data_IF_129440669075
#
_entry.id   IF_129440669075
#
_cell.length_a   1.000
_cell.length_b   1.000
_cell.length_c   1.000
_cell.angle_alpha   90.00
_cell.angle_beta   90.00
_cell.angle_gamma   90.00
#
_symmetry.space_group_name_H-M   'P 1'
#
loop_
_entity.id
_entity.type
_entity.pdbx_description
1 polymer ?
#
# COMPACT_ATOMS: atom_id res chain seq x y z
N UNK A 1 -18.23 -42.97 3.91
CA UNK A 1 -16.94 -42.54 3.22
C UNK A 1 -16.46 -40.87 4.17
N UNK A 2 -15.15 -41.12 4.46
CA UNK A 2 -14.74 -39.84 5.21
C UNK A 2 -14.82 -38.52 4.30
N UNK A 3 -15.29 -37.28 5.08
CA UNK A 3 -15.67 -36.03 4.20
C UNK A 3 -14.30 -35.50 4.57
N UNK A 4 -13.19 -34.96 3.61
CA UNK A 4 -11.92 -34.82 2.84
C UNK A 4 -11.83 -33.01 3.21
N UNK A 5 -12.07 -32.60 4.46
CA UNK A 5 -12.11 -31.21 4.73
C UNK A 5 -10.86 -30.38 3.96
N UNK A 6 -10.47 -29.40 3.39
CA UNK A 6 -8.91 -28.86 2.90
C UNK A 6 -8.99 -27.40 3.78
N UNK A 7 -8.11 -26.62 4.02
CA UNK A 7 -7.86 -25.48 4.28
C UNK A 7 -7.89 -24.74 2.98
N UNK A 8 -8.51 -23.66 2.83
CA UNK A 8 -8.74 -22.58 2.02
C UNK A 8 -7.86 -21.38 2.28
N UNK A 9 -7.13 -20.74 1.51
CA UNK A 9 -6.98 -19.40 1.80
C UNK A 9 -7.77 -18.38 1.26
N UNK A 10 -8.38 -17.55 2.00
CA UNK A 10 -9.31 -16.66 1.76
C UNK A 10 -9.18 -15.65 0.76
N UNK A 11 -8.14 -15.58 0.19
CA UNK A 11 -7.51 -14.07 -0.81
C UNK A 11 -7.81 -14.99 -1.96
N UNK A 12 -7.00 -15.97 -2.25
CA UNK A 12 -7.02 -16.39 -3.40
C UNK A 12 -7.65 -17.51 -4.08
N UNK A 13 -8.32 -18.17 -2.53
CA UNK A 13 -8.95 -19.68 -2.92
C UNK A 13 -8.41 -20.96 -3.28
N UNK A 14 -6.85 -20.91 -3.27
CA UNK A 14 -5.90 -22.26 -2.94
C UNK A 14 -5.94 -23.10 -2.08
N UNK A 15 -5.64 -24.21 -2.04
CA UNK A 15 -5.72 -24.98 -0.82
C UNK A 15 -4.69 -25.53 -0.62
N UNK A 16 -2.96 -24.71 -1.24
CA UNK A 16 -2.08 -24.87 -0.27
C UNK A 16 -1.54 -23.59 0.70
N UNK A 17 -1.58 -24.50 1.95
CA UNK A 17 -1.62 -23.34 3.09
C UNK A 17 -0.90 -24.55 4.08
N UNK A 18 0.20 -23.81 4.20
CA UNK A 18 1.56 -23.93 5.28
C UNK A 18 1.43 -23.52 6.49
N UNK A 19 2.25 -24.13 7.25
CA UNK A 19 2.39 -23.38 8.65
C UNK A 19 3.17 -22.16 8.20
N UNK A 20 3.62 -20.97 8.75
CA UNK A 20 5.24 -19.97 8.37
C UNK A 20 5.88 -20.34 9.39
N UNK A 21 7.25 -20.84 8.92
CA UNK A 21 7.92 -20.99 9.43
C UNK A 21 9.29 -19.78 9.58
N UNK A 22 8.63 -18.65 9.56
CA UNK A 22 9.75 -17.47 9.35
C UNK A 22 10.28 -17.47 10.75
N UNK A 23 11.59 -16.74 10.35
CA UNK A 23 12.36 -16.77 11.71
C UNK A 23 12.11 -15.82 12.62
N UNK A 24 10.67 -14.54 12.11
CA UNK A 24 10.57 -13.56 12.81
C UNK A 24 8.90 -13.99 13.62
N UNK A 25 8.61 -15.16 12.70
CA UNK A 25 7.49 -15.74 13.29
C UNK A 25 7.84 -16.72 14.49
N UNK A 26 8.78 -17.62 14.21
CA UNK A 26 9.42 -18.33 15.29
C UNK A 26 9.99 -17.61 16.74
N UNK A 27 10.68 -16.44 16.53
CA UNK A 27 10.87 -15.89 17.56
C UNK A 27 9.54 -14.76 18.57
N UNK A 28 8.38 -14.73 17.62
CA UNK A 28 7.37 -14.55 18.10
C UNK A 28 6.17 -15.74 18.66
N UNK A 29 7.00 -16.94 18.75
CA UNK A 29 6.21 -17.58 19.65
C UNK A 29 4.81 -18.47 18.59
N UNK A 30 5.00 -17.80 17.42
CA UNK A 30 3.41 -17.47 16.12
C UNK A 30 3.68 -18.99 15.44
N UNK A 31 3.79 -20.26 15.90
CA UNK A 31 3.77 -21.55 15.24
C UNK A 31 2.73 -22.08 14.32
N UNK A 32 1.71 -20.74 14.94
CA UNK A 32 0.19 -21.28 14.86
C UNK A 32 -0.37 -20.73 13.50
N UNK A 33 0.50 -19.70 13.37
CA UNK A 33 0.19 -19.06 12.37
C UNK A 33 0.28 -20.23 10.69
N UNK A 34 -0.55 -19.93 9.84
CA UNK A 34 -0.72 -20.48 8.48
C UNK A 34 0.10 -19.65 7.58
N UNK A 35 0.27 -19.84 6.55
CA UNK A 35 0.43 -18.67 5.09
C UNK A 35 0.22 -19.59 3.82
N UNK A 36 -0.11 -19.27 2.73
CA UNK A 36 -0.69 -19.22 1.52
C UNK A 36 0.69 -19.17 0.93
N UNK A 37 1.34 -20.05 0.10
CA UNK A 37 2.37 -20.09 -1.37
C UNK A 37 1.81 -19.32 -2.07
N UNK A 38 0.80 -19.42 -2.52
CA UNK A 38 0.13 -19.01 -3.65
C UNK A 38 0.16 -17.18 -3.79
N UNK A 39 -0.23 -16.53 -2.67
CA UNK A 39 -0.38 -15.58 -2.77
C UNK A 39 -0.03 -14.57 -1.14
N UNK A 40 1.56 -15.21 -0.48
CA UNK A 40 2.23 -14.92 0.62
C UNK A 40 1.19 -14.52 1.49
N UNK A 41 -0.26 -14.67 2.05
CA UNK A 41 -1.30 -14.61 2.84
C UNK A 41 -0.85 -15.35 3.98
N UNK A 42 -0.49 -14.57 4.99
CA UNK A 42 -0.60 -15.04 6.39
C UNK A 42 -1.54 -14.73 7.45
N UNK A 43 -1.98 -15.70 8.22
CA UNK A 43 -3.30 -15.33 8.84
C UNK A 43 -3.15 -16.87 9.84
N UNK A 44 -3.98 -16.64 11.08
CA UNK A 44 -4.10 -17.79 12.34
C UNK A 44 -5.27 -18.64 12.26
N UNK A 45 -6.41 -17.97 11.08
CA UNK A 45 -7.68 -18.62 11.01
C UNK A 45 -7.79 -18.85 9.30
N UNK A 46 -7.63 -20.05 8.87
CA UNK A 46 -8.02 -20.55 7.54
C UNK A 46 -9.62 -21.25 7.70
N UNK A 47 -10.16 -20.91 6.69
CA UNK A 47 -11.82 -21.51 6.38
C UNK A 47 -11.31 -23.17 6.09
N UNK A 48 -11.71 -23.75 6.89
CA UNK A 48 -12.36 -25.71 6.29
C UNK A 48 -13.20 -25.74 5.21
N UNK A 49 -13.28 -26.07 4.04
CA UNK A 49 -14.31 -25.91 3.29
C UNK A 49 -14.26 -27.79 2.44
N UNK A 50 -15.58 -27.93 2.44
CA UNK A 50 -15.95 -29.13 1.55
C UNK A 50 -15.57 -28.75 0.09
N UNK A 51 -15.08 -29.67 -0.64
CA UNK A 51 -14.87 -29.63 -2.44
C UNK A 51 -16.17 -29.06 -2.90
N UNK A 52 -17.58 -28.93 -2.29
CA UNK A 52 -18.44 -28.37 -3.27
C UNK A 52 -18.46 -27.06 -2.85
N UNK A 53 -18.18 -26.51 -1.95
CA UNK A 53 -18.56 -25.26 -1.44
C UNK A 53 -17.04 -24.83 -2.13
N UNK A 54 -16.14 -24.69 -2.43
CA UNK A 54 -14.66 -24.57 -2.89
C UNK A 54 -15.24 -23.73 -4.53
N UNK A 55 -16.24 -23.71 -5.22
CA UNK A 55 -16.29 -23.62 -6.19
C UNK A 55 -17.46 -22.56 -5.72
N UNK A 56 -18.28 -22.43 -5.27
CA UNK A 56 -18.80 -21.02 -4.65
C UNK A 56 -18.08 -20.36 -3.99
N UNK A 57 -17.02 -20.61 -3.29
CA UNK A 57 -16.49 -20.01 -2.79
C UNK A 57 -15.04 -18.89 -3.88
N UNK A 58 -14.77 -19.59 -4.45
CA UNK A 58 -13.91 -18.75 -5.54
C UNK A 58 -14.43 -17.83 -6.33
N UNK A 59 -15.91 -18.34 -6.65
CA UNK A 59 -16.64 -17.51 -7.54
C UNK A 59 -16.79 -16.06 -6.32
N UNK A 60 -16.98 -16.32 -5.55
CA UNK A 60 -17.17 -14.79 -4.37
C UNK A 60 -16.19 -14.14 -4.19
N UNK A 61 -15.15 -14.78 -4.37
CA UNK A 61 -13.81 -14.13 -4.39
C UNK A 61 -13.13 -13.38 -5.78
N UNK A 62 -13.52 -13.88 -6.89
CA UNK A 62 -12.93 -13.26 -7.64
C UNK A 62 -14.36 -11.86 -8.22
N UNK A 63 -15.46 -12.20 -7.44
CA UNK A 63 -16.66 -11.07 -7.32
C UNK A 63 -15.76 -9.82 -7.16
N UNK A 64 -14.92 -10.08 -5.29
CA UNK A 64 -15.02 -8.59 -4.80
C UNK A 64 -13.59 -8.71 -5.45
N UNK A 65 -12.60 -9.54 -5.71
CA UNK A 65 -11.76 -8.43 -6.46
C UNK A 65 -11.74 -7.31 -7.75
N UNK A 66 -13.11 -8.09 -8.06
CA UNK A 66 -13.67 -7.11 -9.39
C UNK A 66 -14.29 -5.87 -8.91
N UNK A 67 -14.84 -6.16 -7.53
CA UNK A 67 -15.30 -4.85 -7.22
C UNK A 67 -14.56 -4.11 -6.29
N UNK A 68 -13.09 -4.65 -6.41
CA UNK A 68 -12.55 -3.72 -5.25
C UNK A 68 -10.99 -2.71 -6.81
N UNK A 69 -11.18 -3.50 -7.47
CA UNK A 69 -10.82 -3.07 -8.66
C UNK A 69 -10.98 -1.41 -9.33
N UNK A 70 -13.12 -2.02 -9.28
CA UNK A 70 -13.36 -0.75 -10.05
C UNK A 70 -13.00 0.38 -8.74
N UNK A 71 -12.86 0.08 -7.08
CA UNK A 71 -13.45 0.73 -6.32
C UNK A 71 -11.58 2.00 -6.13
N UNK A 72 -10.68 1.42 -6.69
CA UNK A 72 -9.59 1.55 -6.68
C UNK A 72 -9.13 2.44 -8.09
N UNK A 73 -9.58 2.44 -9.24
CA UNK A 73 -9.88 2.95 -10.22
C UNK A 73 -10.60 4.37 -10.13
N UNK A 74 -11.78 4.58 -9.39
CA UNK A 74 -12.81 5.04 -9.11
C UNK A 74 -11.91 6.27 -8.55
N UNK A 75 -11.19 5.47 -7.35
CA UNK A 75 -10.01 6.70 -6.49
C UNK A 75 -8.89 7.14 -6.96
N UNK A 76 -8.46 6.37 -7.46
CA UNK A 76 -7.59 6.98 -8.37
C UNK A 76 -7.57 8.50 -9.60
N UNK A 77 -8.79 7.93 -10.09
CA UNK A 77 -9.27 8.98 -10.66
C UNK A 77 -9.59 10.41 -10.14
N UNK A 78 -10.10 10.49 -9.09
CA UNK A 78 -10.60 11.10 -7.72
C UNK A 78 -9.07 11.86 -8.13
N UNK A 79 -7.92 11.23 -7.43
CA UNK A 79 -6.79 11.99 -6.65
C UNK A 79 -5.72 12.76 -7.72
N UNK A 80 -6.20 12.41 -9.15
CA UNK A 80 -5.33 13.16 -10.31
C UNK A 80 -5.20 14.67 -10.51
N UNK A 81 -6.13 15.72 -9.15
CA UNK A 81 -6.59 17.11 -9.33
C UNK A 81 -5.53 17.79 -8.54
N UNK A 82 -5.10 17.06 -7.76
CA UNK A 82 -4.59 17.90 -6.17
C UNK A 82 -3.03 18.03 -6.38
N UNK A 83 -2.32 17.53 -6.80
CA UNK A 83 -0.70 17.75 -6.98
C UNK A 83 -0.13 19.24 -7.60
N UNK A 84 -0.44 19.17 -8.93
CA UNK A 84 0.02 20.15 -9.91
C UNK A 84 -0.33 21.49 -9.32
N UNK A 85 -1.66 21.96 -9.15
CA UNK A 85 -2.00 23.16 -8.70
C UNK A 85 -1.35 23.38 -7.10
N UNK A 86 -0.66 22.82 -6.42
CA UNK A 86 -0.48 23.50 -4.90
C UNK A 86 0.92 23.55 -5.08
N UNK A 87 1.84 22.77 -5.83
CA UNK A 87 3.52 23.08 -6.23
C UNK A 87 3.46 24.37 -7.20
N UNK A 88 2.64 24.84 -7.91
CA UNK A 88 2.92 25.71 -8.22
C UNK A 88 2.69 27.51 -7.47
N UNK A 89 1.73 27.14 -6.46
CA UNK A 89 1.77 28.41 -5.64
C UNK A 89 2.81 28.09 -4.53
N UNK A 90 3.64 27.19 -4.22
CA UNK A 90 4.57 27.74 -3.69
C UNK A 90 5.95 28.00 -4.07
N UNK A 91 5.91 27.93 -5.19
CA UNK A 91 7.09 28.50 -6.11
C UNK A 91 7.17 29.24 -6.37
N UNK A 92 6.15 30.32 -6.52
CA UNK A 92 5.82 31.68 -6.67
C UNK A 92 6.54 32.49 -5.33
N UNK A 93 6.20 32.26 -4.38
CA UNK A 93 6.88 32.56 -2.91
C UNK A 93 8.10 32.88 -3.22
N UNK A 94 8.88 31.77 -3.02
CA UNK A 94 10.45 30.97 -3.33
C UNK A 94 11.03 31.81 -4.12
N UNK A 95 10.29 32.42 -5.25
CA UNK A 95 11.34 33.30 -6.05
C UNK A 95 11.03 34.69 -5.71
N UNK A 96 10.29 35.16 -5.24
CA UNK A 96 10.65 36.35 -4.39
C UNK A 96 11.43 36.47 -3.43
N UNK A 97 11.46 35.49 -2.62
CA UNK A 97 12.54 35.10 -1.73
C UNK A 97 13.69 35.37 -1.63
N UNK A 98 14.46 34.79 -2.98
CA UNK A 98 15.55 34.54 -3.61
C UNK A 98 15.56 36.03 -4.03
N UNK A 99 14.84 36.75 -4.87
CA UNK A 99 15.12 37.78 -5.59
C UNK A 99 15.27 39.16 -4.12
N UNK A 100 14.74 38.84 -3.33
CA UNK A 100 14.83 39.51 -2.37
C UNK A 100 16.27 39.45 -1.47
N UNK A 101 16.45 38.14 -1.44
CA UNK A 101 17.95 37.89 -0.58
C UNK A 101 19.04 38.14 -1.63
N UNK A 102 19.37 38.50 -3.06
CA UNK A 102 20.15 38.81 -3.94
C UNK A 102 19.81 40.62 -3.70
N UNK A 103 18.52 40.87 -3.88
CA UNK A 103 19.15 42.77 -3.66
C UNK A 103 19.55 42.69 -2.06
N UNK A 104 19.56 42.33 -1.03
CA UNK A 104 19.68 42.34 0.00
C UNK A 104 21.44 41.97 0.64
N UNK A 105 21.52 41.41 -0.52
CA UNK A 105 22.97 41.13 -0.24
C UNK A 105 23.66 41.75 -1.35
N UNK A 106 23.26 42.61 -2.34
CA UNK A 106 23.61 43.96 -2.31
C UNK A 106 23.87 44.89 -2.18
N UNK A 107 22.88 45.51 -1.74
CA UNK A 107 23.09 46.32 -0.57
C UNK A 107 23.92 46.39 0.89
N UNK A 108 24.05 45.14 0.77
CA UNK A 108 25.12 45.18 1.96
C UNK A 108 26.70 44.94 1.26
N UNK A 109 26.77 44.41 0.43
CA UNK A 109 27.81 44.45 -0.33
C UNK A 109 27.98 46.58 -0.79
N UNK A 110 27.41 46.91 -1.11
CA UNK A 110 27.27 48.14 -1.37
C UNK A 110 27.52 49.12 -0.14
N UNK A 111 27.00 48.76 0.74
CA UNK A 111 27.27 49.66 2.12
C UNK A 111 28.35 49.34 2.79
N UNK A 112 29.15 48.59 2.70
CA UNK A 112 31.02 48.33 2.99
C UNK A 112 31.79 48.45 2.15
N UNK A 113 31.06 48.81 0.83
CA UNK A 113 32.48 49.67 -0.07
C UNK A 113 32.24 51.39 -0.09
N UNK A 114 31.30 51.88 0.71
CA UNK A 114 30.47 53.37 0.44
C UNK A 114 31.60 53.95 1.78
N UNK A 115 31.67 52.74 2.58
CA UNK A 115 32.84 53.34 4.00
C UNK A 115 34.50 53.22 3.37
N UNK A 116 35.17 54.41 2.99
CA UNK A 116 35.97 54.69 3.33
C UNK A 116 36.52 54.77 4.57
#
# INVERSE_FOLDING_TARGET
>A
MRKSFFLVCPRCGSTNVENDLSRDMLAWGGSTRKMCRNCNYSSIVFPEMRKEELKVFKKKIQKRKAKDRRRINETEISKGFTNKTLDLLLSSWYVFFIIFCIIYAFMFFFSRNIMP
#
